data_IF_190978531576
#
_entry.id   IF_190978531576
#
_cell.length_a   1.000
_cell.length_b   1.000
_cell.length_c   1.000
_cell.angle_alpha   90.00
_cell.angle_beta   90.00
_cell.angle_gamma   90.00
#
_symmetry.space_group_name_H-M   'P 1'
#
loop_
_entity.id
_entity.type
_entity.pdbx_description
1 polymer ?
#
# COMPACT_ATOMS: atom_id res chain seq x y z
N UNK A 1 22.85 31.94 -9.12
CA UNK A 1 21.80 31.80 -8.46
C UNK A 1 20.19 31.96 -8.89
N UNK A 2 19.96 31.73 -10.02
CA UNK A 2 18.56 32.05 -10.20
C UNK A 2 17.65 31.92 -9.05
N UNK A 3 17.04 32.63 -8.81
CA UNK A 3 15.89 32.89 -7.43
C UNK A 3 14.43 32.75 -7.85
N UNK A 4 14.10 31.55 -8.45
CA UNK A 4 12.86 31.51 -8.83
C UNK A 4 11.76 32.05 -7.16
N UNK A 5 11.72 33.75 -7.34
CA UNK A 5 10.53 34.08 -6.93
C UNK A 5 9.07 33.20 -6.76
N UNK A 6 9.10 31.78 -5.87
CA UNK A 6 7.74 31.45 -5.86
C UNK A 6 6.87 32.33 -4.76
N UNK A 7 5.76 33.25 -5.40
CA UNK A 7 4.58 33.31 -4.45
C UNK A 7 3.94 32.47 -4.66
N UNK A 8 3.11 32.84 -3.13
CA UNK A 8 2.18 31.47 -3.20
C UNK A 8 0.79 32.10 -4.19
N UNK A 9 0.77 33.35 -4.25
CA UNK A 9 -0.06 34.07 -5.28
C UNK A 9 0.40 32.91 -6.85
N UNK A 10 1.53 32.79 -7.20
CA UNK A 10 1.96 31.88 -8.71
C UNK A 10 1.06 30.56 -8.49
N UNK A 11 1.54 30.08 -7.31
CA UNK A 11 1.20 28.22 -6.77
C UNK A 11 -0.39 28.69 -7.35
N UNK A 12 -1.22 29.31 -6.78
CA UNK A 12 -2.59 29.25 -6.83
C UNK A 12 -3.36 29.71 -7.91
N UNK A 13 -2.85 30.83 -8.67
CA UNK A 13 -3.35 32.02 -9.29
C UNK A 13 -2.67 31.54 -10.92
N UNK A 14 -1.85 30.98 -11.63
CA UNK A 14 -0.93 30.88 -12.54
C UNK A 14 -1.92 30.08 -13.87
N UNK A 15 -2.25 30.76 -14.66
CA UNK A 15 -3.30 30.07 -16.12
C UNK A 15 -2.11 28.49 -16.10
N UNK A 16 -3.46 27.37 -16.25
CA UNK A 16 -3.28 26.00 -16.67
C UNK A 16 -2.31 26.45 -18.31
N UNK A 17 -2.73 27.00 -19.12
CA UNK A 17 -2.18 27.10 -20.04
C UNK A 17 -0.59 27.54 -20.68
N UNK A 18 -0.02 26.82 -21.42
CA UNK A 18 1.41 26.83 -21.72
C UNK A 18 2.53 28.35 -22.11
N UNK A 19 2.95 28.92 -21.48
CA UNK A 19 3.39 29.74 -21.81
C UNK A 19 3.53 29.45 -23.36
N UNK A 20 3.23 31.21 -24.28
CA UNK A 20 4.15 30.91 -25.56
C UNK A 20 5.53 31.09 -25.83
N UNK A 21 6.03 30.61 -26.28
CA UNK A 21 7.33 30.50 -26.73
C UNK A 21 8.03 32.07 -27.89
N UNK A 22 8.71 32.37 -27.74
CA UNK A 22 9.10 33.34 -28.72
C UNK A 22 10.25 31.87 -29.32
N UNK A 23 10.67 33.17 -30.55
CA UNK A 23 11.51 32.04 -31.94
C UNK A 23 12.61 31.89 -31.36
N UNK A 24 13.40 32.58 -30.28
CA UNK A 24 14.80 32.69 -29.70
C UNK A 24 14.59 31.70 -28.42
N UNK A 25 13.38 31.32 -27.80
CA UNK A 25 13.12 30.22 -26.38
C UNK A 25 12.56 28.50 -27.10
N UNK A 26 12.54 28.53 -28.43
CA UNK A 26 12.09 27.71 -29.39
C UNK A 26 13.12 27.21 -30.12
N UNK A 27 14.21 27.57 -30.13
CA UNK A 27 15.70 27.12 -30.42
C UNK A 27 16.29 26.38 -29.28
N UNK A 28 16.20 27.65 -28.10
CA UNK A 28 16.69 26.54 -26.61
C UNK A 28 16.22 25.76 -26.16
N UNK A 29 14.71 25.54 -26.41
CA UNK A 29 14.10 23.90 -25.92
C UNK A 29 14.36 23.45 -27.27
N UNK A 30 14.86 23.14 -28.40
CA UNK A 30 15.26 22.28 -29.21
C UNK A 30 16.50 22.04 -29.16
N UNK A 31 17.32 23.04 -28.63
CA UNK A 31 18.74 22.41 -28.30
C UNK A 31 18.97 21.48 -27.03
N UNK A 32 18.06 21.82 -25.92
CA UNK A 32 17.84 21.15 -24.87
C UNK A 32 17.25 20.00 -25.31
N UNK A 33 16.06 20.04 -25.44
CA UNK A 33 15.55 18.39 -26.63
C UNK A 33 16.75 17.61 -27.03
N UNK A 34 17.74 17.88 -27.72
CA UNK A 34 18.60 17.22 -28.45
C UNK A 34 19.76 16.63 -27.17
N UNK A 35 20.00 17.62 -26.71
CA UNK A 35 20.75 17.33 -25.67
C UNK A 35 20.77 15.94 -24.57
N UNK A 36 19.85 16.32 -24.02
CA UNK A 36 18.14 15.35 -23.65
C UNK A 36 18.95 14.02 -24.32
N UNK A 37 18.01 14.14 -25.73
CA UNK A 37 18.17 12.92 -25.96
C UNK A 37 19.32 12.23 -26.46
N UNK A 38 20.46 12.96 -26.83
CA UNK A 38 21.74 12.16 -26.68
C UNK A 38 21.95 11.90 -25.43
N UNK A 39 21.90 12.50 -24.18
CA UNK A 39 22.12 11.94 -22.77
C UNK A 39 21.49 10.88 -22.24
N UNK A 40 20.07 10.47 -22.93
CA UNK A 40 19.15 9.37 -22.70
C UNK A 40 20.04 8.10 -23.55
N UNK A 41 20.45 8.54 -25.01
CA UNK A 41 21.17 7.48 -25.70
C UNK A 41 22.09 6.76 -25.17
N UNK A 42 23.18 7.77 -24.58
CA UNK A 42 24.22 7.57 -23.75
C UNK A 42 24.06 6.65 -23.04
N UNK A 43 22.58 6.81 -21.93
CA UNK A 43 22.61 6.41 -21.06
C UNK A 43 22.52 4.70 -21.25
N UNK A 44 21.43 4.64 -22.38
CA UNK A 44 21.24 3.48 -22.64
C UNK A 44 22.26 2.21 -23.23
N UNK A 45 23.08 2.89 -23.75
CA UNK A 45 23.98 2.02 -24.69
C UNK A 45 25.26 2.08 -23.20
N UNK A 46 25.23 2.50 -22.31
CA UNK A 46 25.99 1.74 -21.18
C UNK A 46 25.33 1.08 -20.35
N UNK A 47 24.15 1.29 -20.19
CA UNK A 47 23.54 -0.25 -19.61
C UNK A 47 23.83 -1.49 -20.31
N UNK A 48 23.53 -1.36 -21.99
CA UNK A 48 23.72 -1.98 -22.73
C UNK A 48 25.06 -3.00 -22.68
N UNK A 49 25.95 -1.76 -22.26
CA UNK A 49 27.27 -2.32 -22.63
C UNK A 49 27.50 -2.96 -21.26
N UNK A 50 27.23 -2.67 -20.28
CA UNK A 50 27.27 -3.51 -18.89
C UNK A 50 27.06 -4.99 -18.58
N UNK A 51 25.43 -5.12 -19.17
CA UNK A 51 24.98 -6.32 -19.50
C UNK A 51 25.70 -7.47 -20.69
N UNK A 52 26.52 -6.57 -21.34
CA UNK A 52 27.02 -6.97 -22.38
C UNK A 52 28.70 -7.77 -21.65
N UNK A 53 29.53 -6.95 -21.14
CA UNK A 53 30.63 -7.34 -20.05
C UNK A 53 29.59 -8.97 -19.24
N UNK A 54 29.26 -8.20 -18.89
CA UNK A 54 28.21 -9.38 -17.70
C UNK A 54 27.97 -11.01 -18.58
N UNK A 55 27.97 -10.88 -19.66
CA UNK A 55 27.53 -12.02 -20.51
C UNK A 55 28.49 -12.39 -21.34
N UNK A 56 29.81 -12.00 -20.71
CA UNK A 56 31.15 -12.33 -21.56
C UNK A 56 31.07 -12.37 -23.26
N UNK A 57 30.44 -11.19 -23.48
CA UNK A 57 30.17 -10.99 -25.34
C UNK A 57 31.50 -9.72 -25.85
N UNK A 58 32.87 -10.28 -25.40
CA UNK A 58 33.88 -9.36 -25.79
C UNK A 58 33.90 -8.44 -26.69
N UNK A 59 33.70 -9.44 -27.90
CA UNK A 59 33.41 -8.29 -29.18
C UNK A 59 32.33 -7.36 -29.15
N UNK A 60 31.49 -8.06 -29.27
CA UNK A 60 30.33 -7.25 -29.18
C UNK A 60 30.41 -5.74 -28.47
N UNK A 61 31.07 -6.06 -27.19
CA UNK A 61 31.08 -5.22 -26.22
C UNK A 61 32.33 -4.14 -26.69
N UNK A 62 33.49 -4.49 -27.09
CA UNK A 62 34.19 -3.73 -27.95
C UNK A 62 33.77 -2.99 -28.78
N UNK A 63 32.99 -3.29 -29.76
CA UNK A 63 32.71 -2.74 -30.95
C UNK A 63 31.65 -1.64 -30.70
N UNK A 64 30.53 -2.05 -29.51
CA UNK A 64 29.98 -0.56 -29.03
C UNK A 64 30.60 -0.11 -28.49
N UNK A 65 31.75 0.18 -27.55
CA UNK A 65 32.42 0.52 -26.99
C UNK A 65 32.71 1.84 -27.49
N UNK A 66 33.63 1.57 -28.83
CA UNK A 66 33.82 2.41 -30.04
C UNK A 66 32.87 3.46 -30.21
N UNK A 67 31.44 2.71 -29.99
CA UNK A 67 30.62 4.14 -30.76
C UNK A 67 30.12 5.11 -29.33
N UNK A 68 30.08 4.45 -28.51
CA UNK A 68 29.64 4.92 -26.94
C UNK A 68 30.49 6.01 -26.84
N UNK A 69 32.26 5.70 -27.22
CA UNK A 69 32.84 6.83 -27.43
C UNK A 69 32.94 8.66 -28.66
N UNK A 70 32.55 7.78 -29.17
CA UNK A 70 31.77 9.29 -30.11
C UNK A 70 30.98 9.44 -30.05
N UNK A 71 29.84 8.80 -29.18
CA UNK A 71 28.20 9.48 -28.44
C UNK A 71 28.87 10.57 -27.14
N UNK A 72 30.04 9.72 -26.29
CA UNK A 72 30.30 11.25 -25.17
C UNK A 72 30.96 12.15 -25.92
N UNK A 73 31.86 11.61 -27.05
CA UNK A 73 32.62 13.38 -27.73
C UNK A 73 31.78 14.50 -27.96
N UNK A 74 31.13 13.71 -29.16
CA UNK A 74 29.76 14.08 -29.77
C UNK A 74 28.72 15.05 -29.17
N UNK A 75 28.16 14.18 -27.64
CA UNK A 75 28.04 14.95 -26.66
C UNK A 75 28.42 16.57 -26.22
N UNK A 76 29.70 16.39 -26.08
CA UNK A 76 30.57 17.49 -25.42
C UNK A 76 30.71 18.42 -26.41
N UNK A 77 30.91 18.02 -27.39
CA UNK A 77 30.87 18.66 -28.79
C UNK A 77 29.65 19.84 -29.08
N UNK A 78 28.36 19.14 -29.00
CA UNK A 78 27.04 19.90 -29.32
C UNK A 78 26.89 21.07 -27.93
N UNK A 79 27.07 20.27 -26.68
CA UNK A 79 27.18 21.25 -25.71
C UNK A 79 27.83 22.38 -25.95
N UNK A 80 29.43 22.79 -26.45
CA UNK A 80 30.15 23.66 -27.08
C UNK A 80 29.24 24.36 -28.15
N UNK A 81 28.74 23.89 -28.63
CA UNK A 81 28.03 24.54 -29.95
C UNK A 81 29.44 24.06 -31.00
N UNK A 82 30.39 22.74 -30.80
CA UNK A 82 31.23 22.63 -31.98
C UNK A 82 30.53 21.76 -32.71
N UNK A 83 31.28 21.33 -34.54
CA UNK A 83 31.15 20.72 -34.98
C UNK A 83 31.38 19.03 -34.50
N UNK A 84 30.29 18.40 -34.70
CA UNK A 84 30.12 16.96 -34.52
C UNK A 84 31.41 16.46 -35.37
N UNK A 85 32.27 15.26 -34.71
CA UNK A 85 32.34 14.66 -35.27
C UNK A 85 31.75 12.84 -36.37
N UNK A 86 32.48 13.34 -37.35
CA UNK A 86 30.97 11.52 -38.20
C UNK A 86 31.93 10.45 -37.65
N UNK A 87 31.61 9.53 -37.13
CA UNK A 87 31.76 8.43 -36.81
C UNK A 87 32.73 7.76 -37.83
N UNK A 88 33.91 7.03 -37.23
CA UNK A 88 35.37 7.05 -38.44
C UNK A 88 36.26 7.93 -38.29
N UNK A 89 35.56 9.09 -37.93
CA UNK A 89 36.72 10.65 -37.68
C UNK A 89 37.29 10.27 -36.70
N UNK A 90 38.42 11.44 -36.62
CA UNK A 90 39.76 11.64 -35.93
C UNK A 90 39.34 11.93 -34.24
N UNK A 91 39.23 11.21 -33.80
CA UNK A 91 38.82 11.62 -31.87
C UNK A 91 39.96 12.26 -31.33
N UNK A 92 41.55 11.75 -31.67
CA UNK A 92 42.46 12.64 -30.85
C UNK A 92 42.50 13.57 -31.06
N UNK A 93 42.10 14.50 -32.52
CA UNK A 93 42.08 16.15 -31.97
C UNK A 93 40.95 16.44 -30.76
N UNK A 94 40.72 15.72 -30.53
CA UNK A 94 39.35 15.90 -29.30
C UNK A 94 40.62 16.89 -28.21
N UNK A 95 39.81 18.25 -27.74
CA UNK A 95 40.15 18.99 -26.58
C UNK A 95 39.69 18.74 -25.42
N UNK A 96 40.25 17.59 -24.29
CA UNK A 96 39.59 17.51 -23.00
C UNK A 96 39.42 18.64 -22.67
N UNK A 97 38.12 19.10 -21.73
CA UNK A 97 37.69 20.08 -21.40
C UNK A 97 38.61 19.99 -20.01
N UNK A 98 39.04 21.09 -19.58
CA UNK A 98 40.06 21.29 -18.07
C UNK A 98 38.38 21.14 -16.61
N UNK A 99 38.07 20.56 -15.66
CA UNK A 99 37.79 20.84 -15.14
C UNK A 99 38.44 20.22 -13.78
N UNK A 100 37.64 20.92 -12.68
CA UNK A 100 38.26 21.12 -11.41
C UNK A 100 37.48 20.11 -10.62
N UNK A 101 37.13 19.11 -11.07
CA UNK A 101 36.61 18.28 -10.45
C UNK A 101 37.57 17.05 -10.31
N UNK A 102 37.37 16.30 -9.30
CA UNK A 102 38.27 14.99 -8.73
C UNK A 102 38.07 13.63 -9.56
N UNK A 103 37.30 13.92 -10.70
CA UNK A 103 37.14 12.69 -11.85
C UNK A 103 37.78 13.22 -12.75
N UNK A 104 38.08 12.55 -13.49
CA UNK A 104 39.34 12.25 -15.04
C UNK A 104 38.45 12.19 -16.32
N UNK A 105 37.26 13.06 -16.74
CA UNK A 105 36.82 12.86 -17.86
C UNK A 105 37.04 12.99 -19.07
N UNK A 106 36.84 11.65 -19.95
CA UNK A 106 37.47 11.35 -21.44
C UNK A 106 38.71 10.61 -21.16
N UNK A 107 39.06 10.26 -19.96
CA UNK A 107 40.30 9.34 -20.15
C UNK A 107 40.55 7.74 -21.02
N UNK A 108 38.93 7.30 -20.88
CA UNK A 108 39.12 6.41 -21.89
C UNK A 108 39.47 6.86 -23.33
N UNK A 109 40.02 8.00 -23.63
CA UNK A 109 40.11 8.18 -25.00
C UNK A 109 41.44 7.93 -25.34
N UNK A 110 42.75 8.18 -23.86
CA UNK A 110 44.12 7.60 -24.33
C UNK A 110 44.20 6.21 -24.73
N UNK A 111 43.40 5.58 -24.44
CA UNK A 111 43.51 3.76 -24.81
C UNK A 111 42.83 3.25 -25.22
N UNK A 112 42.03 4.76 -26.10
CA UNK A 112 40.96 4.37 -27.40
C UNK A 112 41.31 3.35 -28.40
N UNK A 113 42.63 3.65 -29.04
CA UNK A 113 43.07 3.13 -30.58
C UNK A 113 43.49 1.26 -29.62
N UNK A 114 43.15 0.79 -28.55
CA UNK A 114 43.96 0.04 -28.05
C UNK A 114 42.40 -1.04 -27.69
N UNK A 115 41.40 -0.36 -28.25
CA UNK A 115 39.80 -1.20 -27.96
C UNK A 115 40.01 -2.67 -28.39
N UNK A 116 40.47 -3.23 -29.44
CA UNK A 116 40.69 -4.13 -30.10
C UNK A 116 41.60 -5.57 -29.19
N UNK A 117 42.29 -5.25 -28.79
CA UNK A 117 43.09 -5.59 -27.65
C UNK A 117 42.94 -5.89 -26.31
N UNK A 118 41.55 -5.09 -25.97
CA UNK A 118 41.12 -5.37 -24.20
C UNK A 118 40.40 -6.55 -24.09
N UNK A 119 41.36 -7.34 -22.55
CA UNK A 119 40.74 -8.23 -22.26
C UNK A 119 39.10 -7.75 -21.09
N UNK A 120 38.69 -8.31 -20.78
CA UNK A 120 37.10 -8.14 -19.70
C UNK A 120 38.11 -7.05 -18.68
N UNK A 121 39.12 -6.84 -17.86
CA UNK A 121 39.09 -6.73 -16.75
C UNK A 121 39.31 -4.54 -17.74
N UNK A 122 39.90 -4.73 -18.81
CA UNK A 122 40.54 -3.99 -19.66
C UNK A 122 38.84 -2.97 -19.85
N UNK A 123 38.35 -3.70 -20.35
CA UNK A 123 36.75 -3.42 -20.98
C UNK A 123 35.95 -2.48 -19.52
N UNK A 124 35.88 -3.11 -18.56
CA UNK A 124 35.67 -2.60 -17.12
C UNK A 124 36.11 -1.25 -16.54
N UNK A 125 37.85 -1.23 -16.94
CA UNK A 125 38.30 0.10 -16.46
C UNK A 125 38.04 1.20 -17.80
N UNK A 126 37.84 0.83 -18.87
CA UNK A 126 37.35 1.64 -19.70
C UNK A 126 35.85 2.24 -19.89
N UNK A 127 34.93 1.14 -19.18
CA UNK A 127 33.65 1.34 -19.11
C UNK A 127 32.99 2.44 -18.05
N UNK A 128 34.01 2.09 -16.85
CA UNK A 128 34.60 2.65 -15.69
C UNK A 128 34.87 4.46 -15.82
N UNK A 129 35.51 4.63 -16.60
CA UNK A 129 36.57 6.14 -17.39
C UNK A 129 35.03 6.68 -18.22
N UNK A 130 34.19 5.54 -18.86
CA UNK A 130 33.27 6.34 -19.74
C UNK A 130 32.18 6.95 -19.18
N UNK A 131 31.95 6.24 -17.71
CA UNK A 131 30.47 6.58 -16.75
C UNK A 131 30.91 7.54 -16.04
N UNK A 132 32.50 7.73 -15.68
CA UNK A 132 32.59 8.62 -15.44
C UNK A 132 32.21 10.15 -15.82
N UNK A 133 32.64 10.27 -17.44
CA UNK A 133 32.48 10.97 -18.16
C UNK A 133 30.78 11.50 -18.80
N UNK A 134 30.16 9.92 -18.58
CA UNK A 134 28.76 10.45 -18.46
C UNK A 134 28.23 11.02 -17.57
N UNK A 135 28.46 11.12 -16.37
CA UNK A 135 28.47 11.74 -14.59
C UNK A 135 28.87 13.36 -14.86
N UNK A 136 29.73 13.20 -15.57
CA UNK A 136 30.02 14.57 -16.02
C UNK A 136 29.32 15.61 -16.98
N UNK A 137 29.25 15.31 -17.66
CA UNK A 137 28.50 15.72 -18.97
C UNK A 137 26.82 15.79 -18.26
N UNK A 138 26.33 14.98 -17.62
CA UNK A 138 24.88 15.05 -17.17
C UNK A 138 24.95 16.01 -15.77
N UNK A 139 25.81 15.78 -14.96
CA UNK A 139 25.87 16.98 -13.86
C UNK A 139 26.01 18.86 -15.19
N UNK A 140 27.54 18.62 -15.57
CA UNK A 140 27.19 19.94 -16.25
C UNK A 140 26.14 20.39 -17.02
N UNK A 141 25.51 19.74 -18.30
CA UNK A 141 23.90 20.19 -18.67
C UNK A 141 22.96 20.35 -17.65
N UNK A 142 23.13 19.57 -17.07
CA UNK A 142 21.85 19.73 -16.02
C UNK A 142 21.90 21.09 -15.22
N UNK A 143 23.51 21.55 -14.68
CA UNK A 143 23.47 23.18 -14.31
C UNK A 143 22.74 23.82 -15.80
N UNK A 144 23.20 23.99 -17.06
CA UNK A 144 23.20 24.48 -18.13
C UNK A 144 21.83 24.32 -17.99
N UNK A 145 20.82 23.01 -18.13
CA UNK A 145 19.65 23.02 -18.38
C UNK A 145 18.96 24.10 -16.84
N UNK A 146 19.31 24.98 -16.20
CA UNK A 146 18.91 25.22 -14.94
C UNK A 146 19.30 27.06 -15.31
N UNK A 147 20.31 26.89 -15.83
CA UNK A 147 20.23 28.68 -16.20
C UNK A 147 20.77 29.08 -17.77
N UNK A 148 21.11 28.58 -18.54
CA UNK A 148 21.50 28.88 -19.88
C UNK A 148 20.22 28.84 -20.57
N UNK A 149 19.49 27.56 -20.70
CA UNK A 149 18.24 27.05 -21.42
C UNK A 149 17.25 26.95 -20.39
N UNK A 150 17.22 28.08 -19.45
CA UNK A 150 16.12 27.88 -18.86
C UNK A 150 14.60 28.85 -19.46
N UNK A 151 13.80 28.15 -19.71
CA UNK A 151 12.77 28.86 -20.24
C UNK A 151 10.89 29.33 -19.35
N UNK A 152 10.62 30.10 -19.67
CA UNK A 152 8.99 30.01 -19.03
C UNK A 152 8.44 29.10 -18.90
N UNK A 153 8.85 28.05 -19.74
CA UNK A 153 7.78 26.88 -20.25
C UNK A 153 8.59 26.02 -18.89
N UNK A 154 9.82 26.17 -18.27
CA UNK A 154 10.36 25.13 -17.11
C UNK A 154 9.59 25.59 -16.24
N UNK A 155 9.69 26.87 -15.78
CA UNK A 155 8.57 27.51 -14.75
C UNK A 155 7.22 27.25 -15.14
N UNK A 156 6.54 26.70 -15.94
CA UNK A 156 4.97 26.33 -15.75
C UNK A 156 5.40 24.65 -15.63
N UNK A 157 6.03 24.33 -16.43
CA UNK A 157 6.09 22.60 -15.91
C UNK A 157 6.37 22.57 -14.38
N UNK A 158 7.01 22.80 -13.66
CA UNK A 158 7.60 22.75 -12.12
C UNK A 158 6.20 23.23 -11.40
N UNK A 159 5.70 24.23 -11.74
CA UNK A 159 4.50 24.60 -10.98
C UNK A 159 3.28 24.09 -11.44
N UNK A 160 3.39 23.56 -12.58
CA UNK A 160 2.14 21.77 -12.44
C UNK A 160 2.06 21.09 -11.74
N UNK A 161 3.73 20.56 -12.12
CA UNK A 161 4.28 19.45 -11.09
C UNK A 161 3.56 19.55 -9.74
N UNK A 162 4.20 20.59 -8.92
CA UNK A 162 3.80 21.17 -7.50
C UNK A 162 2.21 20.94 -7.35
N UNK A 163 1.02 21.26 -8.35
CA UNK A 163 0.15 22.03 -8.15
C UNK A 163 -0.50 20.41 -8.20
N UNK A 164 -0.62 19.30 -9.29
CA UNK A 164 -0.83 18.43 -8.93
C UNK A 164 -0.49 17.40 -8.06
N UNK A 165 0.96 17.57 -7.17
CA UNK A 165 1.54 16.94 -6.13
C UNK A 165 0.03 17.11 -5.41
N UNK A 166 0.20 18.64 -5.05
CA UNK A 166 -0.68 19.07 -4.06
C UNK A 166 -2.25 18.85 -4.21
N UNK A 167 -2.78 18.86 -5.06
CA UNK A 167 -4.18 18.12 -5.05
C UNK A 167 -4.29 16.74 -5.02
N UNK A 168 -3.40 15.74 -5.72
CA UNK A 168 -3.17 14.40 -5.39
C UNK A 168 -3.30 14.16 -3.35
N UNK A 169 -2.44 15.01 -3.04
CA UNK A 169 -2.20 14.86 -1.36
C UNK A 169 -3.53 15.23 -0.46
N UNK A 170 -4.06 16.35 -1.21
CA UNK A 170 -5.80 16.55 -1.03
C UNK A 170 -6.64 15.46 -0.90
N UNK A 171 -6.28 14.91 -2.42
CA UNK A 171 -7.74 13.86 -2.46
C UNK A 171 -7.57 12.81 -1.87
N UNK A 172 -5.95 12.60 -1.22
CA UNK A 172 -5.38 10.76 -0.86
C UNK A 172 -5.91 11.44 0.44
N UNK A 173 -5.72 12.54 1.22
CA UNK A 173 -6.19 12.62 2.64
C UNK A 173 -7.50 12.70 3.21
N UNK A 174 -8.20 13.19 1.78
CA UNK A 174 -10.15 12.71 2.38
C UNK A 174 -10.23 11.54 1.72
N UNK A 175 -9.62 10.64 1.02
CA UNK A 175 -9.93 9.09 0.76
C UNK A 175 -9.30 8.18 2.18
N UNK A 176 -8.26 8.49 2.54
CA UNK A 176 -7.81 8.30 3.99
C UNK A 176 -8.68 8.43 5.22
N UNK A 177 -8.67 9.66 4.76
CA UNK A 177 -9.73 10.46 6.04
C UNK A 177 -10.90 9.43 6.47
N UNK A 178 -11.73 9.47 5.36
CA UNK A 178 -13.25 8.73 5.50
C UNK A 178 -12.83 7.31 5.17
N UNK A 179 -12.05 7.05 4.36
CA UNK A 179 -11.70 5.17 5.64
C UNK A 179 -11.72 5.04 6.97
N UNK A 180 -10.43 5.57 7.23
CA UNK A 180 -10.20 5.73 8.36
C UNK A 180 -11.53 6.09 9.43
N UNK A 181 -12.06 6.76 9.03
CA UNK A 181 -13.80 7.16 9.92
C UNK A 181 -14.64 6.08 9.88
N UNK A 182 -14.62 5.30 8.53
CA UNK A 182 -15.43 4.04 8.37
C UNK A 182 -14.96 2.75 9.08
N UNK A 183 -13.79 2.83 9.27
CA UNK A 183 -12.73 1.80 10.10
C UNK A 183 -12.81 2.17 11.57
N UNK A 184 -13.17 3.04 12.46
CA UNK A 184 -13.10 3.24 13.97
C UNK A 184 -14.32 3.84 13.74
N UNK A 185 -15.77 3.87 13.38
CA UNK A 185 -17.02 4.43 13.26
C UNK A 185 -17.94 3.74 12.46
N UNK A 186 -17.70 2.11 12.71
CA UNK A 186 -18.52 1.22 11.71
C UNK A 186 -19.97 1.54 11.92
N UNK A 187 -20.85 1.92 11.06
CA UNK A 187 -22.15 1.59 10.50
C UNK A 187 -22.74 -0.19 10.09
N UNK A 188 -23.81 -0.02 11.24
CA UNK A 188 -23.79 -1.47 11.14
C UNK A 188 -25.14 -2.06 9.74
N UNK A 189 -24.60 -2.98 9.40
CA UNK A 189 -25.21 -3.36 8.32
C UNK A 189 -25.75 -5.02 8.23
N UNK A 190 -26.95 -5.05 7.79
CA UNK A 190 -27.22 -6.39 7.68
C UNK A 190 -26.37 -7.63 7.65
N UNK A 191 -26.41 -8.11 8.61
CA UNK A 191 -25.74 -9.66 8.61
C UNK A 191 -25.79 -10.89 9.14
N UNK A 192 -25.26 -11.72 9.47
CA UNK A 192 -26.04 -13.24 10.34
C UNK A 192 -25.10 -13.08 11.90
N UNK A 193 -25.98 -13.75 12.36
CA UNK A 193 -25.80 -14.73 13.92
C UNK A 193 -25.55 -16.18 13.21
N UNK A 194 -24.19 -16.87 13.55
CA UNK A 194 -24.12 -18.32 12.83
C UNK A 194 -23.82 -19.06 14.26
N UNK A 195 -24.55 -20.07 14.51
CA UNK A 195 -24.16 -21.41 15.41
C UNK A 195 -23.87 -22.47 15.09
N UNK A 196 -23.11 -22.90 15.91
CA UNK A 196 -21.83 -24.16 15.88
C UNK A 196 -22.41 -24.80 16.76
N UNK A 197 -22.38 -26.14 17.09
CA UNK A 197 -22.50 -26.88 17.82
C UNK A 197 -21.38 -28.14 18.40
N UNK A 198 -20.58 -28.50 19.08
CA UNK A 198 -19.59 -29.33 19.45
C UNK A 198 -20.10 -29.80 20.70
N UNK A 199 -18.90 -31.59 20.39
CA UNK A 199 -19.22 -32.35 21.24
C UNK A 199 -18.73 -32.51 22.85
N UNK A 200 -18.28 -32.12 22.72
CA UNK A 200 -17.26 -31.43 24.15
C UNK A 200 -16.50 -30.81 24.42
N UNK A 201 -16.03 -29.84 25.75
CA UNK A 201 -14.94 -29.14 26.07
C UNK A 201 -13.53 -30.08 25.95
N UNK A 202 -13.39 -31.13 25.38
CA UNK A 202 -12.09 -31.65 25.14
C UNK A 202 -11.88 -32.04 23.47
N UNK A 203 -13.07 -31.81 22.67
CA UNK A 203 -13.40 -31.75 21.11
C UNK A 203 -14.34 -30.94 20.64
N UNK A 204 -13.81 -29.38 21.18
CA UNK A 204 -14.69 -27.97 20.53
C UNK A 204 -14.82 -27.64 19.24
N UNK A 205 -14.04 -28.48 18.43
CA UNK A 205 -14.08 -28.55 16.63
C UNK A 205 -14.92 -28.11 16.13
N UNK A 206 -14.99 -27.32 15.39
CA UNK A 206 -16.94 -26.82 14.82
C UNK A 206 -16.52 -27.75 13.29
N UNK A 207 -17.69 -27.42 12.54
CA UNK A 207 -18.19 -28.06 11.10
C UNK A 207 -18.87 -27.09 10.64
N UNK A 208 -18.04 -26.10 9.71
CA UNK A 208 -18.36 -25.11 8.97
C UNK A 208 -19.89 -25.66 8.20
N UNK A 209 -20.50 -26.58 7.74
CA UNK A 209 -21.51 -27.40 6.84
C UNK A 209 -22.67 -27.64 7.66
N UNK A 210 -21.75 -27.96 9.19
CA UNK A 210 -23.17 -27.93 10.02
C UNK A 210 -23.52 -26.87 10.84
N UNK A 211 -23.62 -25.76 10.10
CA UNK A 211 -23.62 -24.59 10.50
C UNK A 211 -25.55 -23.77 10.19
N UNK A 212 -26.27 -23.90 11.38
CA UNK A 212 -27.43 -22.40 11.62
C UNK A 212 -27.38 -20.67 11.19
N UNK A 213 -27.68 -20.17 10.57
CA UNK A 213 -27.47 -19.34 10.75
C UNK A 213 -29.11 -18.56 11.03
N UNK A 214 -29.75 -16.84 11.07
CA UNK A 214 -30.42 -15.70 11.43
C UNK A 214 -29.64 -14.72 10.68
N UNK A 215 -30.62 -14.10 10.06
CA UNK A 215 -30.07 -12.74 9.71
C UNK A 215 -30.56 -11.74 10.84
N UNK A 216 -29.78 -10.92 11.12
CA UNK A 216 -29.54 -9.82 11.91
C UNK A 216 -30.02 -8.36 11.33
N UNK A 217 -30.95 -7.66 11.36
CA UNK A 217 -31.18 -6.89 10.17
C UNK A 217 -30.97 -5.27 11.37
N UNK A 218 -30.44 -4.27 10.06
CA UNK A 218 -30.54 -3.11 10.78
C UNK A 218 -31.57 -2.23 11.23
N UNK A 219 -32.73 -2.57 11.23
CA UNK A 219 -33.83 -2.02 11.49
C UNK A 219 -34.21 -2.59 13.07
N UNK A 220 -33.40 -3.91 13.47
CA UNK A 220 -33.80 -3.78 14.79
C UNK A 220 -32.80 -3.67 15.60
N UNK A 221 -31.98 -2.59 15.04
CA UNK A 221 -30.70 -2.22 16.05
C UNK A 221 -31.21 -1.56 17.11
N UNK A 222 -30.92 -1.49 18.55
CA UNK A 222 -31.41 -1.30 20.00
C UNK A 222 -32.32 -1.48 20.06
N UNK A 223 -33.29 -2.87 19.90
CA UNK A 223 -33.99 -3.61 20.04
C UNK A 223 -33.51 -4.92 20.72
N UNK A 224 -34.33 -5.29 21.63
CA UNK A 224 -34.19 -6.99 22.53
C UNK A 224 -34.74 -7.71 21.33
N UNK A 225 -34.17 -9.01 20.78
CA UNK A 225 -35.18 -10.22 19.87
C UNK A 225 -33.92 -11.13 20.11
N UNK A 226 -35.12 -11.98 20.12
CA UNK A 226 -35.01 -13.34 20.48
C UNK A 226 -34.78 -14.27 19.25
N UNK A 227 -34.00 -14.66 18.30
CA UNK A 227 -33.56 -15.72 17.98
C UNK A 227 -34.20 -17.30 17.87
N UNK A 228 -34.48 -17.99 16.89
CA UNK A 228 -34.57 -19.18 17.10
C UNK A 228 -34.19 -20.08 16.14
N UNK A 229 -33.42 -20.75 16.18
CA UNK A 229 -33.45 -21.90 15.50
C UNK A 229 -33.44 -23.33 15.75
N UNK A 230 -33.97 -23.74 13.84
CA UNK A 230 -34.52 -25.17 14.19
C UNK A 230 -33.14 -26.27 13.98
N UNK A 231 -32.63 -27.04 14.76
CA UNK A 231 -31.86 -28.08 14.57
C UNK A 231 -32.15 -28.80 13.89
N UNK A 232 -30.89 -29.64 12.68
CA UNK A 232 -30.75 -30.47 12.08
C UNK A 232 -30.81 -31.56 13.05
N UNK A 233 -30.68 -32.99 12.94
CA UNK A 233 -30.84 -33.91 13.62
C UNK A 233 -29.19 -34.32 14.12
N UNK A 234 -28.03 -34.09 12.95
CA UNK A 234 -26.69 -34.24 13.53
C UNK A 234 -26.17 -32.93 14.31
N UNK A 235 -27.04 -32.15 15.46
CA UNK A 235 -26.84 -31.21 16.09
C UNK A 235 -27.75 -30.93 17.45
N UNK A 236 -28.07 -32.37 17.33
CA UNK A 236 -29.40 -32.59 18.76
C UNK A 236 -28.41 -33.41 19.64
N UNK A 237 -27.44 -33.47 19.82
CA UNK A 237 -26.90 -33.52 21.04
C UNK A 237 -25.42 -32.83 20.84
N UNK A 238 -25.45 -32.22 22.00
CA UNK A 238 -24.20 -31.41 22.26
C UNK A 238 -23.47 -31.25 23.30
N UNK A 239 -22.16 -31.07 23.60
CA UNK A 239 -21.85 -30.33 25.14
C UNK A 239 -21.58 -28.76 24.92
N UNK A 240 -21.78 -28.17 24.13
CA UNK A 240 -21.09 -26.72 24.00
C UNK A 240 -21.99 -25.76 22.56
N UNK A 241 -21.82 -24.92 22.58
CA UNK A 241 -22.31 -24.05 21.12
C UNK A 241 -21.15 -22.92 20.74
N UNK A 242 -20.40 -23.06 19.77
CA UNK A 242 -19.48 -21.40 19.38
C UNK A 242 -21.17 -20.79 18.86
N UNK A 243 -21.13 -19.46 19.27
CA UNK A 243 -21.55 -18.41 18.48
C UNK A 243 -21.06 -17.60 17.66
N UNK A 244 -20.93 -17.09 16.63
CA UNK A 244 -20.55 -16.26 16.06
C UNK A 244 -21.67 -14.87 15.87
N UNK A 245 -21.50 -13.85 16.95
CA UNK A 245 -22.47 -13.12 17.06
C UNK A 245 -22.91 -12.16 15.81
N UNK A 246 -21.84 -12.35 15.36
CA UNK A 246 -21.51 -10.51 13.99
C UNK A 246 -20.62 -10.87 13.02
N UNK A 247 -20.07 -10.42 12.59
CA UNK A 247 -19.16 -10.12 10.87
C UNK A 247 -18.52 -9.04 11.01
N UNK A 248 -19.16 -7.95 11.47
CA UNK A 248 -18.51 -6.40 11.92
C UNK A 248 -17.75 -6.43 13.07
N UNK A 249 -16.31 -5.57 13.03
CA UNK A 249 -15.92 -4.96 14.64
C UNK A 249 -16.39 -3.72 14.62
N UNK A 250 -16.52 -3.59 15.90
CA UNK A 250 -16.48 -2.57 16.67
C UNK A 250 -18.45 -2.08 16.92
N UNK A 251 -19.17 -3.08 16.85
CA UNK A 251 -20.43 -3.61 17.22
C UNK A 251 -20.61 -3.55 19.02
N UNK A 252 -21.08 -3.20 19.79
CA UNK A 252 -21.45 -3.25 21.05
C UNK A 252 -22.80 -4.43 20.93
N UNK A 253 -22.99 -5.75 21.67
CA UNK A 253 -23.84 -6.46 21.82
C UNK A 253 -24.11 -6.88 22.90
N UNK A 254 -25.34 -7.09 23.63
CA UNK A 254 -25.67 -8.26 24.89
C UNK A 254 -26.59 -9.01 24.69
N UNK A 255 -25.73 -10.14 25.74
CA UNK A 255 -26.49 -11.55 25.37
C UNK A 255 -27.22 -11.65 26.80
N UNK A 256 -28.62 -11.76 26.83
CA UNK A 256 -29.46 -11.40 27.57
C UNK A 256 -29.86 -13.60 28.53
N UNK A 257 -30.08 -14.18 27.60
CA UNK A 257 -30.13 -15.44 27.95
C UNK A 257 -30.46 -16.74 26.41
N UNK A 258 -29.94 -17.60 27.08
CA UNK A 258 -29.33 -18.85 26.15
C UNK A 258 -30.59 -20.16 26.33
N UNK A 259 -31.71 -20.59 25.70
CA UNK A 259 -32.39 -21.26 25.92
C UNK A 259 -32.69 -22.36 24.74
N UNK A 260 -32.74 -23.87 25.52
CA UNK A 260 -32.47 -25.01 24.57
C UNK A 260 -34.19 -26.08 24.76
N UNK A 261 -34.50 -25.87 23.68
CA UNK A 261 -35.66 -26.71 23.78
C UNK A 261 -35.56 -28.57 23.37
N UNK A 262 -36.04 -29.02 23.61
CA UNK A 262 -36.74 -30.59 22.80
C UNK A 262 -37.76 -30.39 21.65
N UNK A 263 -37.94 -31.27 20.94
CA UNK A 263 -39.23 -31.23 20.26
C UNK A 263 -40.86 -31.69 20.44
N UNK A 264 -40.48 -31.63 22.18
CA UNK A 264 -41.78 -31.45 22.59
C UNK A 264 -41.80 -30.04 22.87
N UNK A 265 -41.01 -29.01 23.26
CA UNK A 265 -41.08 -27.64 23.00
C UNK A 265 -40.75 -27.43 24.65
N UNK A 266 -39.86 -28.45 25.29
CA UNK A 266 -40.17 -28.41 27.08
C UNK A 266 -38.05 -28.14 26.81
N UNK A 267 -38.41 -27.24 27.98
CA UNK A 267 -37.13 -26.44 28.31
C UNK A 267 -35.77 -27.37 28.75
N UNK A 268 -34.98 -27.53 27.95
CA UNK A 268 -33.76 -28.96 28.74
C UNK A 268 -32.96 -27.88 29.00
N UNK A 269 -32.43 -26.74 28.63
CA UNK A 269 -31.35 -26.04 29.30
C UNK A 269 -31.73 -24.50 28.79
N UNK A 270 -31.24 -23.46 30.41
CA UNK A 270 -32.06 -22.21 30.48
C UNK A 270 -30.61 -21.55 30.93
N UNK A 271 -29.92 -20.39 30.52
CA UNK A 271 -28.84 -19.79 31.02
C UNK A 271 -28.82 -18.47 30.72
N UNK A 272 -29.08 -17.50 32.27
CA UNK A 272 -28.86 -16.22 31.68
C UNK A 272 -27.49 -15.75 32.01
N UNK A 273 -27.23 -14.80 31.47
CA UNK A 273 -25.96 -13.97 31.20
C UNK A 273 -26.07 -12.77 31.62
N UNK A 274 -25.45 -13.10 32.70
CA UNK A 274 -25.03 -11.46 33.90
C UNK A 274 -24.00 -11.52 34.40
N UNK A 275 -22.87 -10.45 34.58
CA UNK A 275 -22.12 -10.23 35.38
C UNK A 275 -22.01 -10.56 36.72
N UNK A 276 -21.17 -11.46 37.54
CA UNK A 276 -21.05 -11.45 38.66
C UNK A 276 -20.27 -10.75 39.60
N UNK A 277 -20.16 -11.40 40.76
CA UNK A 277 -19.20 -10.59 41.89
C UNK A 277 -17.97 -10.15 41.48
N UNK A 278 -17.49 -11.27 40.66
CA UNK A 278 -15.83 -11.56 40.44
C UNK A 278 -15.50 -10.06 38.87
N UNK A 279 -17.20 -9.34 38.61
CA UNK A 279 -17.01 -8.32 37.17
C UNK A 279 -16.54 -9.15 35.58
N UNK A 280 -16.61 -10.60 35.91
CA UNK A 280 -16.20 -11.58 34.88
C UNK A 280 -18.14 -12.24 34.60
N UNK A 281 -18.43 -12.52 33.81
CA UNK A 281 -19.40 -13.51 33.63
C UNK A 281 -19.60 -14.48 34.33
N UNK A 282 -21.34 -14.72 34.98
CA UNK A 282 -21.46 -15.54 36.27
C UNK A 282 -21.16 -16.92 35.20
N UNK A 283 -20.81 -18.21 35.90
CA UNK A 283 -20.09 -19.14 35.56
C UNK A 283 -19.07 -19.08 34.59
N UNK A 284 -18.11 -18.16 34.30
CA UNK A 284 -17.01 -18.04 33.65
C UNK A 284 -16.50 -19.12 33.34
N UNK A 285 -16.01 -20.54 34.20
CA UNK A 285 -15.79 -21.62 33.69
C UNK A 285 -16.06 -21.92 32.46
N UNK A 286 -17.59 -22.36 31.99
CA UNK A 286 -18.29 -22.40 31.07
C UNK A 286 -18.06 -21.58 29.69
N UNK A 287 -17.15 -20.51 29.84
CA UNK A 287 -16.61 -20.12 28.33
C UNK A 287 -15.53 -20.53 28.33
N UNK A 288 -15.63 -21.56 27.08
CA UNK A 288 -14.21 -22.35 26.48
C UNK A 288 -12.95 -21.43 25.99
N UNK A 289 -13.57 -20.55 25.19
CA UNK A 289 -13.09 -19.66 24.12
C UNK A 289 -13.65 -18.14 23.73
N UNK A 290 -13.30 -17.07 24.16
CA UNK A 290 -13.96 -15.88 23.61
C UNK A 290 -12.50 -15.18 22.44
N UNK A 291 -12.93 -15.07 21.29
CA UNK A 291 -12.49 -14.48 20.46
C UNK A 291 -12.64 -13.26 19.98
N UNK A 292 -12.20 -12.34 19.20
CA UNK A 292 -12.18 -11.19 18.98
C UNK A 292 -13.26 -10.49 19.40
N UNK A 293 -13.63 -10.60 20.93
CA UNK A 293 -14.38 -9.80 21.35
C UNK A 293 -13.79 -9.24 22.96
N UNK A 294 -14.39 -8.10 23.34
CA UNK A 294 -14.51 -7.68 24.94
C UNK A 294 -15.25 -7.37 25.32
N UNK A 295 -15.47 -7.43 26.63
CA UNK A 295 -16.17 -6.35 27.69
C UNK A 295 -15.97 -5.19 27.02
N UNK A 296 -17.66 -4.54 27.45
CA UNK A 296 -17.76 -3.09 26.58
C UNK A 296 -17.94 -2.28 28.16
N UNK A 297 -17.27 -1.14 28.29
CA UNK A 297 -16.78 -0.25 29.46
C UNK A 297 -16.81 -1.22 31.20
N UNK A 298 -16.75 -0.12 31.83
CA UNK A 298 -17.05 -0.95 33.54
C UNK A 298 -18.50 -0.96 33.55
N UNK A 299 -18.68 -2.33 33.86
CA UNK A 299 -19.99 -3.17 34.42
C UNK A 299 -19.80 -3.66 35.95
N UNK A 300 -21.03 -3.46 36.38
CA UNK A 300 -21.26 -3.85 37.57
C UNK A 300 -21.76 -5.03 37.76
N UNK A 301 -22.04 -5.91 38.79
CA UNK A 301 -22.72 -6.79 39.19
C UNK A 301 -23.77 -7.23 38.84
N UNK A 302 -24.76 -7.94 38.88
CA UNK A 302 -26.18 -8.35 38.09
C UNK A 302 -26.18 -7.77 37.10
N UNK A 303 -25.16 -6.60 36.10
CA UNK A 303 -26.19 -6.34 35.02
C UNK A 303 -25.72 -7.58 33.89
N UNK A 304 -26.18 -6.70 32.81
CA UNK A 304 -26.36 -8.00 31.20
C UNK A 304 -24.33 -7.70 31.16
N UNK A 305 -24.34 -8.97 30.31
CA UNK A 305 -22.80 -8.38 30.19
C UNK A 305 -23.26 -7.94 28.55
N UNK A 306 -22.74 -6.47 28.73
CA UNK A 306 -22.03 -5.66 27.32
C UNK A 306 -20.59 -6.52 26.53
N UNK A 307 -20.82 -6.65 25.42
CA UNK A 307 -19.61 -7.05 24.55
C UNK A 307 -19.30 -6.21 23.61
N UNK A 308 -18.16 -6.21 23.04
CA UNK A 308 -17.86 -5.47 21.85
C UNK A 308 -16.93 -6.09 20.81
N UNK A 309 -17.48 -6.15 19.53
CA UNK A 309 -16.47 -7.51 18.46
C UNK A 309 -15.19 -6.28 18.60
N UNK A 310 -13.99 -6.64 18.44
CA UNK A 310 -12.50 -6.27 18.10
C UNK A 310 -11.97 -6.66 16.55
N UNK A 311 -12.56 -7.97 15.81
CA UNK A 311 -12.02 -7.98 14.82
C UNK A 311 -12.96 -8.51 14.01
N UNK A 312 -12.55 -9.80 13.15
CA UNK A 312 -13.15 -10.06 12.09
C UNK A 312 -13.72 -11.40 12.20
N UNK A 313 -13.65 -11.79 13.21
CA UNK A 313 -13.90 -13.36 13.47
C UNK A 313 -14.33 -13.47 14.96
N UNK A 314 -15.55 -12.59 15.41
CA UNK A 314 -15.85 -12.92 16.96
C UNK A 314 -16.50 -13.51 17.23
N UNK A 315 -16.06 -14.38 18.12
CA UNK A 315 -16.67 -15.85 18.49
C UNK A 315 -16.62 -16.16 19.91
N UNK A 316 -18.24 -16.70 20.72
CA UNK A 316 -18.45 -17.34 21.64
C UNK A 316 -18.26 -18.77 22.01
N UNK A 317 -17.87 -19.41 22.49
CA UNK A 317 -17.71 -20.78 22.61
C UNK A 317 -18.01 -21.34 24.34
N UNK A 318 -19.20 -21.60 24.62
CA UNK A 318 -19.95 -21.84 25.64
C UNK A 318 -19.99 -23.79 25.74
N UNK A 319 -19.79 -23.68 26.69
CA UNK A 319 -19.92 -25.69 27.25
C UNK A 319 -20.78 -25.74 28.49
N UNK A 320 -21.48 -26.66 28.31
CA UNK A 320 -22.69 -27.12 29.28
C UNK A 320 -22.41 -28.55 29.25
N UNK A 321 -23.44 -29.12 30.34
CA UNK A 321 -23.64 -30.42 30.22
C UNK A 321 -24.72 -30.63 29.24
N UNK A 322 -23.94 -31.89 28.72
CA UNK A 322 -24.27 -32.67 27.29
C UNK A 322 -26.07 -32.93 27.37
N UNK A 323 -26.38 -32.01 26.52
CA UNK A 323 -27.88 -32.16 26.14
C UNK A 323 -28.23 -33.26 24.84
N UNK A 324 -29.16 -33.55 25.08
CA UNK A 324 -29.74 -34.66 24.40
C UNK A 324 -30.91 -34.55 23.93
N UNK A 325 -31.62 -34.67 22.24
CA UNK A 325 -32.73 -34.50 21.95
C UNK A 325 -33.16 -32.69 21.70
N UNK A 326 -32.16 -32.09 21.46
CA UNK A 326 -32.16 -30.78 21.41
C UNK A 326 -32.75 -30.64 19.86
N UNK A 327 -34.10 -29.63 19.48
CA UNK A 327 -34.33 -29.17 18.85
C UNK A 327 -34.46 -28.02 18.32
N UNK A 328 -34.45 -27.07 19.23
CA UNK A 328 -34.56 -25.34 19.15
C UNK A 328 -33.86 -25.05 20.12
N UNK A 329 -32.61 -23.46 19.71
CA UNK A 329 -32.28 -23.26 20.44
C UNK A 329 -32.91 -21.76 20.05
N UNK A 330 -32.80 -20.24 21.36
CA UNK A 330 -33.19 -19.66 21.48
C UNK A 330 -32.39 -18.49 22.38
N UNK A 331 -31.64 -17.80 21.52
CA UNK A 331 -30.93 -16.11 22.17
C UNK A 331 -31.64 -15.30 22.30
N UNK A 332 -31.77 -14.74 23.21
CA UNK A 332 -32.08 -13.30 23.14
C UNK A 332 -31.15 -12.07 23.27
N UNK A 333 -31.00 -11.47 22.31
CA UNK A 333 -29.90 -10.28 21.66
C UNK A 333 -30.17 -9.41 21.73
N UNK A 334 -29.20 -8.09 22.04
CA UNK A 334 -29.46 -6.95 21.69
C UNK A 334 -27.93 -6.48 20.48
N UNK A 335 -28.21 -5.54 20.00
CA UNK A 335 -27.28 -4.89 19.59
C UNK A 335 -27.20 -3.63 19.41
N UNK A 336 -25.96 -2.89 18.96
CA UNK A 336 -25.95 -1.15 19.03
C UNK A 336 -24.24 -1.16 19.18
N UNK A 337 -24.76 -0.03 17.91
CA UNK A 337 -23.38 0.81 17.42
C UNK A 337 -22.57 1.22 18.09
N UNK A 338 -21.25 0.45 18.32
CA UNK A 338 -20.56 1.20 19.82
C UNK A 338 -20.28 2.43 20.12
N UNK A 339 -20.42 3.40 19.15
CA UNK A 339 -19.87 4.92 18.74
C UNK A 339 -21.19 5.60 19.12
N UNK A 340 -22.48 4.99 18.87
CA UNK A 340 -23.67 5.60 19.61
C UNK A 340 -24.26 5.63 21.12
N UNK A 341 -23.78 4.67 21.57
CA UNK A 341 -24.03 4.64 23.06
C UNK A 341 -23.38 5.96 23.68
N UNK A 342 -24.23 6.28 24.14
CA UNK A 342 -24.39 7.56 25.19
C UNK A 342 -23.70 7.13 26.56
N UNK A 343 -22.18 7.51 26.70
CA UNK A 343 -21.12 7.40 27.89
C UNK A 343 -22.30 7.69 28.97
N UNK A 344 -22.88 6.69 30.22
CA UNK A 344 -23.35 6.77 31.40
C UNK A 344 -22.75 7.38 32.29
#
# INVERSE_FOLDING_TARGET
MVFVKFSIQNLLFSFWKAPVLTSEEQLLEKQKEVLKKSLASIESRLETLEILISNDKLEDTKLLFRYLAYDLVNCQLQRTNQKEISFEGNLQGFVVPETNQKRKPFRFLESLGKVSEWNEKDMESGLSAAIDTFEFLSSELKKEFKSRYFTPLDQFLLIRNVRIGLVSAIVASIIFGFSYYQYKYPVFKDQSIKLYTFTSRENPNTNESLMVAKPVLKKDIGNWVTYEWELPKSMAEFGGLRIDPLEQRGIRFSLDQITVLDSKGKEIYNKKIIVSSSLLPEDYQDFLKITDIKTAGKQIPGELVEMITTGSDPQIHFVFPTVKDAKTIKLKMKFIEAHKVKKK
#
